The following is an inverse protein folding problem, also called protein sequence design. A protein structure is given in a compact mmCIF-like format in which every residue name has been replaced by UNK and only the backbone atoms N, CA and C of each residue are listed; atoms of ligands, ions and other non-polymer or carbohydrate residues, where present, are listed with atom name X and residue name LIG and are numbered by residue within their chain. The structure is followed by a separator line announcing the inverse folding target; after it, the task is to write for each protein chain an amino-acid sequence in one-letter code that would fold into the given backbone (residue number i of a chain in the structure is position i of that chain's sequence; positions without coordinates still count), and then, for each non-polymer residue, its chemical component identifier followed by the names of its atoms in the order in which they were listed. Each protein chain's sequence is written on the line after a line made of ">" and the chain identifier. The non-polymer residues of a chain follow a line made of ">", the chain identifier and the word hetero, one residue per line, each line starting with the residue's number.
data_IF_811630163667
#
_entry.id   IF_811630163667
#
_cell.length_a   1.000
_cell.length_b   1.000
_cell.length_c   1.000
_cell.angle_alpha   90.00
_cell.angle_beta   90.00
_cell.angle_gamma   90.00
#
_symmetry.space_group_name_H-M   'P 1'
#
loop_
_entity.id
_entity.type
_entity.pdbx_description
1 polymer ?
#
# COMPACT_ATOMS: atom_id res chain seq x y z
N UNK A 1 -4.24 15.21 -4.46
CA UNK A 1 -3.07 15.15 -3.39
C UNK A 1 -2.09 16.31 -3.12
N UNK A 2 -2.28 16.63 -1.67
CA UNK A 2 -1.08 17.73 -1.80
C UNK A 2 -0.35 17.06 -0.32
N UNK A 3 0.83 17.53 -1.22
CA UNK A 3 1.98 17.06 0.00
C UNK A 3 2.16 17.46 1.13
N UNK A 4 2.10 16.82 2.74
CA UNK A 4 1.88 16.84 3.85
C UNK A 4 0.33 16.90 4.23
N UNK A 5 -0.40 16.63 3.59
CA UNK A 5 -2.09 16.99 3.35
C UNK A 5 -2.15 15.11 3.93
N UNK A 6 -3.03 14.85 5.29
CA UNK A 6 -3.79 13.15 5.43
C UNK A 6 -3.91 12.76 4.32
N UNK A 7 -3.19 11.67 4.03
CA UNK A 7 -3.81 10.90 2.53
C UNK A 7 -5.65 10.34 3.38
N UNK A 8 -6.52 10.40 2.12
CA UNK A 8 -7.50 10.17 2.04
C UNK A 8 -7.81 8.59 2.82
N UNK A 9 -8.66 8.38 3.82
CA UNK A 9 -9.26 7.25 4.05
C UNK A 9 -9.69 6.30 2.80
N UNK A 10 -9.44 5.17 3.00
CA UNK A 10 -9.99 4.02 2.12
C UNK A 10 -10.22 2.92 3.11
N UNK A 11 -11.10 1.73 2.67
CA UNK A 11 -10.95 0.30 2.72
C UNK A 11 -11.24 -0.55 2.11
N UNK A 12 -10.61 -1.23 1.82
CA UNK A 12 -10.21 -2.41 0.49
C UNK A 12 -10.25 -3.94 1.54
N UNK A 13 -10.97 -4.79 0.75
CA UNK A 13 -10.04 -6.32 1.07
C UNK A 13 -9.29 -6.89 0.67
N UNK A 14 -8.06 -7.20 1.54
CA UNK A 14 -7.31 -8.20 0.66
C UNK A 14 -7.51 -9.56 -0.03
N UNK A 15 -6.60 -10.22 -0.16
CA UNK A 15 -7.06 -11.37 -1.27
C UNK A 15 -7.86 -12.28 -0.36
N UNK A 16 -7.61 -12.31 0.96
CA UNK A 16 -8.69 -13.62 2.02
C UNK A 16 -9.81 -12.86 2.03
N UNK A 17 -10.10 -11.31 1.67
CA UNK A 17 -11.29 -10.67 1.81
C UNK A 17 -11.31 -10.03 3.66
N UNK A 18 -10.42 -10.02 3.63
CA UNK A 18 -10.49 -9.61 5.24
C UNK A 18 -10.18 -7.45 4.96
N UNK A 19 -11.05 -6.78 5.01
CA UNK A 19 -11.31 -5.47 5.03
C UNK A 19 -10.07 -4.55 5.64
N UNK A 20 -9.26 -3.76 4.93
CA UNK A 20 -8.11 -3.46 5.32
C UNK A 20 -8.55 -1.88 5.35
N UNK A 21 -8.54 -1.38 6.11
CA UNK A 21 -8.65 0.62 6.73
C UNK A 21 -7.42 1.29 6.93
N UNK A 22 -7.09 1.88 5.44
CA UNK A 22 -5.75 2.99 5.79
C UNK A 22 -5.07 3.19 7.51
N UNK A 23 -6.34 3.98 7.94
CA UNK A 23 -6.79 4.61 9.42
C UNK A 23 -6.11 3.70 10.65
N UNK A 24 -6.36 2.34 10.45
CA UNK A 24 -6.07 1.51 11.34
C UNK A 24 -4.19 1.40 11.54
N UNK A 25 -3.70 1.83 10.41
CA UNK A 25 -1.76 1.56 10.41
C UNK A 25 -1.36 2.89 10.83
N UNK A 26 -2.11 3.92 11.30
CA UNK A 26 -1.46 4.54 11.97
C UNK A 26 -0.87 4.63 12.99
N UNK A 27 0.44 5.37 12.84
CA UNK A 27 1.35 5.49 13.81
C UNK A 27 2.38 4.40 13.39
N UNK A 28 2.36 4.18 11.78
CA UNK A 28 3.70 3.39 11.43
C UNK A 28 3.98 4.43 10.03
N UNK A 29 5.14 4.23 9.63
CA UNK A 29 5.59 4.04 8.36
C UNK A 29 4.68 3.29 7.43
N UNK A 30 3.83 3.59 6.02
CA UNK A 30 2.92 3.34 5.21
C UNK A 30 3.07 3.57 3.87
N UNK A 31 3.52 2.35 2.82
CA UNK A 31 3.92 2.57 1.91
C UNK A 31 2.36 1.91 0.94
N UNK A 32 1.94 2.88 0.23
CA UNK A 32 0.20 2.82 -0.95
C UNK A 32 0.71 2.58 -1.79
N UNK A 33 1.09 1.41 -2.42
CA UNK A 33 1.73 0.99 -3.61
C UNK A 33 0.43 0.78 -4.73
N UNK A 34 0.48 1.82 -5.87
CA UNK A 34 -0.53 1.29 -6.47
C UNK A 34 0.02 0.57 -8.10
N UNK A 35 -0.26 -0.69 -8.16
CA UNK A 35 0.47 -1.31 -9.09
C UNK A 35 -0.78 -2.40 -10.39
N UNK A 36 -0.02 -2.81 -11.12
CA UNK A 36 -0.70 -3.63 -11.83
C UNK A 36 0.54 -5.25 -12.27
N UNK A 37 0.09 -6.24 -12.49
CA UNK A 37 0.33 -7.58 -12.72
C UNK A 37 0.98 -7.39 -14.30
N UNK A 38 -0.39 -6.56 -15.09
CA UNK A 38 0.35 -5.99 -16.57
C UNK A 38 1.29 -4.59 -17.17
N UNK A 39 1.90 -3.97 -16.07
CA UNK A 39 2.99 -3.08 -15.75
C UNK A 39 4.31 -3.44 -15.02
N UNK A 40 5.30 -3.13 -16.65
CA UNK A 40 6.88 -4.09 -16.48
C UNK A 40 7.38 -3.16 -15.27
N UNK A 41 7.26 -1.85 -15.29
CA UNK A 41 7.47 -0.92 -13.96
C UNK A 41 7.31 -1.49 -12.49
N UNK A 42 5.89 -1.90 -12.50
CA UNK A 42 5.75 -2.24 -11.25
C UNK A 42 6.10 -3.61 -10.67
N UNK A 43 6.57 -4.89 -11.66
CA UNK A 43 7.10 -6.04 -11.57
C UNK A 43 8.94 -6.03 -11.12
N UNK A 44 9.49 -4.51 -11.60
CA UNK A 44 10.87 -4.02 -11.10
C UNK A 44 10.74 -3.65 -9.76
N UNK A 45 9.59 -2.76 -9.47
CA UNK A 45 9.81 -2.14 -8.32
C UNK A 45 9.35 -2.97 -7.19
N UNK A 46 8.53 -3.87 -7.28
CA UNK A 46 8.44 -4.48 -5.92
C UNK A 46 9.07 -5.65 -5.69
N UNK A 47 10.62 -5.91 -6.32
CA UNK A 47 11.91 -6.53 -5.98
C UNK A 47 12.40 -5.34 -5.12
N UNK A 48 12.29 -3.99 -5.15
CA UNK A 48 13.04 -3.09 -4.21
C UNK A 48 11.92 -2.26 -3.14
N UNK A 49 11.05 -3.08 -2.84
CA UNK A 49 9.89 -2.63 -1.93
C UNK A 49 9.67 -3.69 -0.84
N UNK A 50 10.15 -4.76 -1.11
CA UNK A 50 10.67 -6.21 -0.29
C UNK A 50 11.48 -6.18 0.58
N UNK A 51 11.50 -4.88 1.38
CA UNK A 51 12.21 -5.11 2.66
C UNK A 51 11.20 -4.96 4.05
N UNK A 52 11.05 -6.38 5.13
CA UNK A 52 9.74 -7.11 4.91
C UNK A 52 9.17 -5.93 6.48
N UNK A 53 9.18 -4.37 6.22
CA UNK A 53 8.29 -4.14 7.80
C UNK A 53 7.63 -2.90 6.96
N UNK A 54 7.57 -2.55 5.62
CA UNK A 54 6.77 -1.42 5.18
C UNK A 54 5.67 -1.42 4.63
N UNK A 55 5.36 -2.97 3.90
CA UNK A 55 4.41 -3.67 2.92
C UNK A 55 3.10 -3.99 3.86
N UNK A 56 2.36 -3.27 3.71
CA UNK A 56 0.64 -4.52 3.99
C UNK A 56 0.33 -4.77 2.61
N UNK A 57 0.45 -5.63 2.36
CA UNK A 57 -0.35 -6.18 1.33
C UNK A 57 -1.94 -6.38 1.73
N UNK A 58 -2.58 -4.95 1.27
CA UNK A 58 -4.39 -5.41 1.17
C UNK A 58 -3.99 -5.51 -0.18
#
# INVERSE_FOLDING_TARGET
>A
MQINQSAPDFELPDLDGNLHRLSHYRGRIVIVNFWSCECPHSERTDKAIDHGDAYAMA
#
